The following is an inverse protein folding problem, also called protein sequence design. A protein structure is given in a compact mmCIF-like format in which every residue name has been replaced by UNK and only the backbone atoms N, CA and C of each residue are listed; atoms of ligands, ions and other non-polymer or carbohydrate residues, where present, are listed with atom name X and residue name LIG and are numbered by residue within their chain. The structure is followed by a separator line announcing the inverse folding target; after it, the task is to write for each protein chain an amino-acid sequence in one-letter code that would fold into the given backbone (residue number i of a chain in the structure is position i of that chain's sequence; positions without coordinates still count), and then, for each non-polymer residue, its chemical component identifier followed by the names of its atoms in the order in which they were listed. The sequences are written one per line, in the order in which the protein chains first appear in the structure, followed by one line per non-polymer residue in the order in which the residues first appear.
data_IF_031912815684
#
_entry.id   IF_031912815684
#
_cell.length_a   1.000
_cell.length_b   1.000
_cell.length_c   1.000
_cell.angle_alpha   90.00
_cell.angle_beta   90.00
_cell.angle_gamma   90.00
#
_symmetry.space_group_name_H-M   'P 1'
#
loop_
_entity.id
_entity.type
_entity.pdbx_description
1 polymer ?
#
# COMPACT_ATOMS: atom_id res chain seq x y z
N UNK A 1 52.36 47.55 78.83
CA UNK A 1 51.08 47.05 78.37
C UNK A 1 50.94 47.95 76.74
N UNK A 2 50.23 47.32 76.32
CA UNK A 2 50.18 47.94 75.16
C UNK A 2 48.85 47.59 74.48
N UNK A 3 47.70 48.51 74.11
CA UNK A 3 46.34 48.60 74.00
C UNK A 3 46.30 48.14 72.85
N UNK A 4 45.78 47.46 72.22
CA UNK A 4 45.37 47.11 70.39
C UNK A 4 44.29 48.23 70.24
N UNK A 5 44.44 48.49 69.23
CA UNK A 5 42.68 49.32 68.40
C UNK A 5 42.27 48.30 67.86
N UNK A 6 40.66 48.79 67.81
CA UNK A 6 39.58 47.54 66.75
C UNK A 6 40.02 48.25 65.52
N UNK A 7 40.52 46.80 64.29
CA UNK A 7 40.27 47.17 63.43
C UNK A 7 38.80 47.25 62.77
N UNK A 8 38.19 47.95 62.36
CA UNK A 8 37.01 47.65 61.38
C UNK A 8 36.76 47.00 59.91
N UNK A 9 36.33 45.53 60.20
CA UNK A 9 35.88 45.34 59.07
C UNK A 9 35.43 45.67 57.74
N UNK A 10 35.70 46.61 57.20
CA UNK A 10 35.24 47.24 55.88
C UNK A 10 34.42 46.27 55.13
N UNK A 11 33.32 45.85 55.35
CA UNK A 11 32.86 45.07 53.65
C UNK A 11 33.02 45.61 52.52
N UNK A 12 33.90 44.63 52.22
CA UNK A 12 34.14 44.97 50.58
C UNK A 12 32.97 43.85 49.93
N UNK A 13 32.54 44.46 48.98
CA UNK A 13 31.80 44.09 47.83
C UNK A 13 32.58 42.95 46.48
N UNK A 14 32.34 41.67 47.22
CA UNK A 14 33.59 40.69 45.92
C UNK A 14 32.55 40.51 44.96
N UNK A 15 32.99 39.99 43.85
CA UNK A 15 32.45 39.73 42.64
C UNK A 15 32.75 38.03 42.99
N UNK A 16 31.82 37.29 43.18
CA UNK A 16 31.95 35.73 43.11
C UNK A 16 31.58 35.22 41.75
N UNK A 17 32.06 34.56 41.51
CA UNK A 17 32.42 33.39 39.76
C UNK A 17 31.77 32.17 40.12
N UNK A 18 30.73 31.55 40.64
CA UNK A 18 29.81 30.70 40.32
C UNK A 18 30.48 29.79 39.28
N UNK A 19 31.14 28.40 39.22
CA UNK A 19 31.70 27.54 38.00
C UNK A 19 29.84 26.80 37.31
N UNK A 20 30.53 26.90 36.06
CA UNK A 20 29.27 26.27 35.83
C UNK A 20 29.55 24.84 35.93
N UNK A 21 27.98 24.54 36.22
CA UNK A 21 27.65 23.10 36.76
C UNK A 21 27.58 22.35 35.66
N UNK A 22 27.68 21.18 35.70
CA UNK A 22 27.93 20.54 34.30
C UNK A 22 25.94 20.05 34.61
N UNK A 23 25.49 19.82 33.13
CA UNK A 23 24.39 18.89 33.70
C UNK A 23 24.58 17.83 33.01
N UNK A 24 24.15 17.08 34.27
CA UNK A 24 24.29 15.53 34.28
C UNK A 24 22.93 14.71 33.52
N UNK A 25 22.36 15.37 33.21
CA UNK A 25 21.13 14.78 32.22
C UNK A 25 21.58 14.66 30.99
N UNK A 26 22.12 16.56 30.90
CA UNK A 26 22.08 15.97 29.35
C UNK A 26 23.33 15.07 28.74
N UNK A 27 24.36 15.16 29.91
CA UNK A 27 25.32 14.32 29.56
C UNK A 27 24.89 12.81 29.29
N UNK A 28 24.77 12.45 30.19
CA UNK A 28 23.86 11.15 30.15
C UNK A 28 23.01 10.85 28.94
N UNK A 29 22.74 11.84 28.54
CA UNK A 29 21.55 11.77 27.47
C UNK A 29 22.05 11.32 26.31
N UNK A 30 23.41 11.86 25.55
CA UNK A 30 24.20 12.01 24.80
C UNK A 30 25.04 11.18 24.85
N UNK A 31 24.99 10.62 26.30
CA UNK A 31 26.48 9.63 26.01
C UNK A 31 25.50 8.24 25.60
N UNK A 32 23.80 8.05 25.80
CA UNK A 32 22.84 7.37 25.98
C UNK A 32 22.66 7.22 24.15
N UNK A 33 22.75 8.14 23.76
CA UNK A 33 22.23 8.30 22.16
C UNK A 33 23.57 8.18 21.20
N UNK A 34 24.73 8.26 21.79
CA UNK A 34 26.15 8.01 21.19
C UNK A 34 26.09 6.26 21.30
N UNK A 35 25.78 5.85 22.49
CA UNK A 35 25.92 4.09 22.66
C UNK A 35 24.78 3.35 21.94
N UNK A 36 23.68 3.93 21.77
CA UNK A 36 22.43 3.51 20.75
C UNK A 36 22.79 3.43 19.56
N UNK A 37 22.82 1.69 19.45
CA UNK A 37 23.20 1.38 18.07
C UNK A 37 22.04 1.06 17.33
N UNK A 38 21.26 1.35 16.66
CA UNK A 38 19.54 1.40 16.20
C UNK A 38 20.02 -0.66 15.87
N UNK A 39 19.44 -1.07 15.72
CA UNK A 39 20.09 -2.52 15.03
C UNK A 39 19.33 -2.12 13.58
N UNK A 40 20.29 -2.72 12.24
CA UNK A 40 19.79 -2.25 11.32
C UNK A 40 18.41 -3.08 10.66
N UNK A 41 17.26 -3.07 10.78
CA UNK A 41 15.83 -3.43 10.44
C UNK A 41 16.23 -3.47 8.73
N UNK A 42 17.07 -5.11 8.51
CA UNK A 42 17.17 -5.54 7.58
C UNK A 42 15.84 -5.75 7.14
N UNK A 43 15.62 -5.71 5.35
CA UNK A 43 14.57 -5.34 4.54
C UNK A 43 13.71 -6.96 5.12
N UNK A 44 14.18 -8.11 5.56
CA UNK A 44 14.05 -9.44 5.77
C UNK A 44 13.39 -9.40 7.06
N UNK A 45 13.01 -8.12 8.06
CA UNK A 45 12.91 -8.02 9.39
C UNK A 45 11.46 -7.31 9.60
N UNK A 46 11.50 -6.69 8.13
CA UNK A 46 10.40 -5.70 8.44
C UNK A 46 8.83 -6.52 7.95
N UNK A 47 7.61 -6.84 9.07
CA UNK A 47 6.67 -7.82 9.01
C UNK A 47 5.58 -7.09 7.57
N UNK A 48 6.41 -7.25 6.80
CA UNK A 48 5.84 -6.50 5.78
C UNK A 48 5.85 -7.38 4.42
N UNK A 49 4.55 -8.45 4.17
CA UNK A 49 4.20 -9.52 2.85
C UNK A 49 5.12 -8.33 1.56
N UNK A 50 6.68 -8.50 1.84
CA UNK A 50 6.98 -8.64 0.47
C UNK A 50 5.72 -8.35 -1.29
N UNK A 51 5.93 -7.86 -1.76
CA UNK A 51 4.90 -7.23 -2.78
C UNK A 51 5.44 -8.66 -4.16
N UNK A 52 4.37 -9.16 -4.54
CA UNK A 52 4.72 -10.07 -5.52
C UNK A 52 3.40 -9.44 -6.39
N UNK A 53 4.47 -9.75 -8.04
CA UNK A 53 3.44 -9.49 -8.79
C UNK A 53 2.82 -10.37 -8.86
N UNK A 54 1.25 -11.14 -9.61
CA UNK A 54 0.78 -12.44 -9.89
C UNK A 54 1.46 -12.78 -11.38
N UNK A 55 1.76 -14.21 -11.11
CA UNK A 55 2.39 -14.39 -12.33
C UNK A 55 0.91 -14.02 -13.92
N UNK A 56 1.13 -14.06 -14.80
CA UNK A 56 1.39 -14.22 -16.20
C UNK A 56 0.02 -15.09 -16.37
N UNK A 57 -1.61 -15.16 -16.51
CA UNK A 57 -2.68 -15.84 -16.32
C UNK A 57 -2.15 -17.03 -17.19
N UNK A 58 -2.32 -18.24 -16.46
CA UNK A 58 -1.83 -19.34 -17.85
C UNK A 58 -3.04 -19.27 -18.68
N UNK A 59 -2.98 -19.84 -19.83
CA UNK A 59 -3.82 -19.65 -20.99
C UNK A 59 -4.60 -21.38 -20.44
N UNK A 60 -6.35 -21.71 -20.31
CA UNK A 60 -6.47 -22.55 -19.97
C UNK A 60 -6.17 -23.87 -20.83
N UNK A 61 -5.85 -24.84 -20.48
CA UNK A 61 -5.38 -25.89 -21.34
C UNK A 61 -6.16 -25.88 -22.28
N UNK A 62 -5.86 -25.91 -24.00
CA UNK A 62 -6.65 -26.00 -25.12
C UNK A 62 -7.14 -27.34 -24.76
N UNK A 63 -8.59 -27.22 -24.51
CA UNK A 63 -9.30 -28.62 -24.39
C UNK A 63 -9.76 -29.22 -25.57
N UNK A 64 -9.48 -28.48 -26.74
CA UNK A 64 -9.92 -28.69 -28.09
C UNK A 64 -8.65 -28.03 -28.79
N UNK A 65 -8.19 -29.51 -29.24
CA UNK A 65 -6.87 -29.19 -30.74
C UNK A 65 -7.36 -28.89 -31.79
N UNK A 66 -6.49 -28.35 -32.59
CA UNK A 66 -6.88 -27.77 -34.09
C UNK A 66 -7.48 -28.86 -34.41
N UNK A 67 -7.18 -30.37 -34.86
CA UNK A 67 -7.97 -31.83 -35.28
C UNK A 67 -9.64 -31.26 -35.00
N UNK A 68 -9.67 -31.33 -33.59
CA UNK A 68 -11.16 -31.26 -33.33
C UNK A 68 -11.89 -30.06 -33.61
N UNK A 69 -11.22 -28.99 -33.55
CA UNK A 69 -11.91 -27.92 -34.71
C UNK A 69 -12.18 -28.16 -36.31
N UNK A 70 -11.16 -28.94 -36.89
CA UNK A 70 -12.15 -29.15 -38.00
C UNK A 70 -13.27 -30.46 -38.00
N UNK A 71 -12.57 -30.98 -37.19
CA UNK A 71 -13.46 -32.37 -36.95
C UNK A 71 -15.09 -31.92 -36.88
N UNK A 72 -15.39 -30.52 -36.11
CA UNK A 72 -16.65 -29.85 -35.72
C UNK A 72 -17.27 -29.27 -37.17
N UNK A 73 -16.09 -28.45 -37.68
CA UNK A 73 -16.75 -27.70 -38.86
C UNK A 73 -17.26 -28.84 -40.19
N UNK A 74 -16.89 -30.18 -40.35
CA UNK A 74 -16.98 -31.11 -40.84
C UNK A 74 -18.22 -32.01 -40.40
N UNK A 75 -18.91 -31.79 -39.40
CA UNK A 75 -19.62 -32.14 -38.93
C UNK A 75 -21.40 -31.67 -39.42
N UNK A 76 -21.89 -32.81 -39.87
CA UNK A 76 -23.19 -32.54 -40.25
C UNK A 76 -24.34 -31.96 -39.80
N UNK A 77 -24.58 -30.94 -40.17
CA UNK A 77 -25.66 -30.00 -39.12
C UNK A 77 -26.96 -30.59 -39.21
N UNK A 78 -27.36 -31.69 -38.24
CA UNK A 78 -28.90 -32.20 -37.88
C UNK A 78 -29.88 -31.31 -37.72
N UNK A 79 -30.08 -30.57 -38.98
CA UNK A 79 -31.49 -30.25 -38.93
C UNK A 79 -33.01 -31.10 -39.15
N UNK A 80 -33.40 -30.96 -38.43
CA UNK A 80 -34.61 -30.97 -38.15
C UNK A 80 -35.66 -30.99 -40.09
N UNK A 81 -35.97 -31.73 -40.96
CA UNK A 81 -36.18 -31.68 -42.01
C UNK A 81 -37.20 -30.84 -41.97
N UNK A 82 -37.74 -29.35 -43.08
CA UNK A 82 -38.08 -28.65 -42.81
C UNK A 82 -39.86 -28.99 -42.92
N UNK A 83 -41.03 -28.88 -41.89
CA UNK A 83 -41.73 -29.39 -42.16
C UNK A 83 -42.59 -29.32 -43.13
N UNK A 84 -43.21 -30.01 -44.64
CA UNK A 84 -44.06 -29.53 -45.73
C UNK A 84 -45.50 -29.26 -45.03
N UNK A 85 -45.43 -28.08 -44.68
CA UNK A 85 -46.21 -27.54 -43.87
C UNK A 85 -46.43 -25.99 -43.62
N UNK A 86 -47.10 -24.79 -44.30
CA UNK A 86 -46.70 -23.57 -43.87
C UNK A 86 -45.41 -22.86 -42.85
N UNK A 87 -44.73 -22.49 -42.98
CA UNK A 87 -43.78 -22.37 -41.81
C UNK A 87 -44.92 -21.50 -41.04
N UNK A 88 -44.63 -21.38 -39.56
CA UNK A 88 -44.85 -20.55 -38.60
C UNK A 88 -44.57 -19.32 -38.81
N UNK A 89 -45.72 -18.61 -38.55
CA UNK A 89 -45.84 -17.42 -38.98
C UNK A 89 -44.67 -16.76 -37.75
N UNK A 90 -43.47 -15.79 -38.37
CA UNK A 90 -42.43 -15.68 -37.82
C UNK A 90 -43.24 -14.44 -36.70
N UNK A 91 -43.46 -14.31 -35.19
CA UNK A 91 -43.98 -13.69 -34.21
C UNK A 91 -42.61 -12.32 -34.58
N UNK A 92 -43.04 -10.84 -34.99
CA UNK A 92 -41.96 -10.16 -34.58
C UNK A 92 -41.59 -9.63 -33.18
N UNK A 93 -40.54 -10.01 -32.88
CA UNK A 93 -40.07 -10.27 -31.63
C UNK A 93 -39.91 -8.46 -30.91
N UNK A 94 -39.45 -7.31 -32.00
CA UNK A 94 -39.76 -6.53 -31.81
C UNK A 94 -40.91 -5.82 -32.51
N UNK A 95 -41.71 -5.60 -31.44
CA UNK A 95 -42.78 -3.97 -31.81
C UNK A 95 -42.42 -3.08 -31.49
N UNK A 96 -42.10 -2.16 -32.55
CA UNK A 96 -42.21 -0.40 -32.46
C UNK A 96 -43.26 -0.27 -32.79
N UNK A 97 -43.30 0.56 -31.87
CA UNK A 97 -44.32 1.57 -31.51
C UNK A 97 -44.42 2.49 -32.42
N UNK A 98 -46.14 2.28 -33.56
CA UNK A 98 -45.72 3.39 -34.88
C UNK A 98 -45.86 5.32 -34.33
N UNK A 99 -44.84 5.16 -35.17
CA UNK A 99 -44.47 6.59 -34.87
C UNK A 99 -46.06 7.75 -35.21
N UNK A 100 -46.38 8.83 -33.93
CA UNK A 100 -47.71 9.32 -34.57
C UNK A 100 -47.35 10.24 -35.39
N UNK A 101 -48.07 10.14 -36.49
CA UNK A 101 -47.72 10.88 -37.59
C UNK A 101 -48.34 12.28 -37.64
N UNK A 102 -47.27 12.79 -37.03
CA UNK A 102 -47.10 14.16 -36.87
C UNK A 102 -47.26 14.87 -37.76
N UNK A 103 -48.81 14.99 -38.90
CA UNK A 103 -48.73 15.96 -39.71
C UNK A 103 -50.20 16.71 -39.33
#
# INVERSE_FOLDING_TARGET
MGRTAPKHMMSARLFSVTPKRNNLISDLYVQQIKQFKPNPLSASQADIKAFQLPAKPSVPSDEISADAVASYEAAPVDTEAAPTGSAPVEEDWFVFEEEEEHH
#
